data_IF_003463659894
#
_entry.id   IF_003463659894
#
_cell.length_a   1.000
_cell.length_b   1.000
_cell.length_c   1.000
_cell.angle_alpha   90.00
_cell.angle_beta   90.00
_cell.angle_gamma   90.00
#
_symmetry.space_group_name_H-M   'P 1'
#
loop_
_entity.id
_entity.type
_entity.pdbx_description
1 polymer ?
#
# COMPACT_ATOMS: atom_id res chain seq x y z
N UNK A 1 3.85 0.95 -11.88
CA UNK A 1 2.63 1.30 -10.86
C UNK A 1 1.08 1.37 -11.47
N UNK A 2 0.43 0.26 -10.97
CA UNK A 2 -1.17 0.43 -11.02
C UNK A 2 -2.12 0.80 -9.88
N UNK A 3 -2.89 1.69 -9.51
CA UNK A 3 -3.79 2.01 -8.73
C UNK A 3 -5.31 1.71 -9.05
N UNK A 4 -5.55 1.13 -7.50
CA UNK A 4 -6.85 0.38 -7.88
C UNK A 4 -7.62 1.52 -6.64
N UNK A 5 -9.04 1.70 -6.93
CA UNK A 5 -9.80 2.46 -6.08
C UNK A 5 -11.41 1.77 -6.05
N UNK A 6 -11.47 1.83 -4.64
CA UNK A 6 -13.11 0.75 -4.23
C UNK A 6 -13.12 -0.79 -4.63
N UNK A 7 -13.46 -1.47 -5.50
CA UNK A 7 -13.99 -2.55 -5.64
C UNK A 7 -12.86 -3.27 -5.67
N UNK A 8 -13.06 -4.11 -4.67
CA UNK A 8 -12.06 -5.41 -4.69
C UNK A 8 -11.60 -6.72 -5.68
N UNK A 9 -13.04 -6.59 -6.21
CA UNK A 9 -13.18 -7.32 -7.73
C UNK A 9 -12.67 -7.12 -9.04
N UNK A 10 -11.81 -6.46 -8.65
CA UNK A 10 -10.54 -6.70 -9.62
C UNK A 10 -9.09 -6.59 -8.95
N UNK A 11 -8.82 -6.96 -7.57
CA UNK A 11 -7.83 -6.70 -7.46
C UNK A 11 -7.05 -8.55 -6.78
N UNK A 12 -7.50 -9.00 -8.30
CA UNK A 12 -7.58 -10.58 -8.76
C UNK A 12 -5.99 -11.04 -8.90
N UNK A 13 -5.33 -9.86 -9.82
CA UNK A 13 -3.75 -10.42 -10.50
C UNK A 13 -2.88 -10.25 -9.13
N UNK A 14 -2.62 -10.33 -8.15
CA UNK A 14 -2.04 -9.73 -7.15
C UNK A 14 -2.30 -10.40 -5.68
N UNK A 15 -2.36 -11.81 -5.98
CA UNK A 15 -2.65 -12.94 -4.90
C UNK A 15 -1.49 -13.40 -3.92
N UNK A 16 -0.54 -12.98 -4.22
CA UNK A 16 0.73 -13.57 -3.84
C UNK A 16 1.54 -12.20 -4.25
N UNK A 17 1.50 -11.11 -2.65
CA UNK A 17 2.75 -10.15 -2.90
C UNK A 17 2.79 -9.86 -1.48
N UNK A 18 3.59 -8.76 -1.34
CA UNK A 18 4.08 -7.80 -0.14
C UNK A 18 3.44 -6.56 -0.04
N UNK A 19 2.39 -6.35 1.10
CA UNK A 19 2.11 -5.20 1.43
C UNK A 19 2.45 -4.54 2.25
N UNK A 20 2.72 -3.42 2.47
CA UNK A 20 2.26 -2.61 3.50
C UNK A 20 1.03 -1.62 3.51
N UNK A 21 0.81 -1.16 4.67
CA UNK A 21 -0.66 -0.70 5.18
C UNK A 21 -0.22 0.72 5.62
N UNK A 22 -0.98 2.30 5.30
CA UNK A 22 -0.33 3.07 6.26
C UNK A 22 -1.08 4.21 5.58
N UNK A 23 -1.23 5.51 5.85
CA UNK A 23 -1.39 6.72 5.50
C UNK A 23 -0.53 8.13 4.72
N UNK A 24 0.44 7.20 4.75
CA UNK A 24 1.77 7.84 3.77
C UNK A 24 1.65 9.47 3.13
N UNK A 25 1.08 10.13 3.66
CA UNK A 25 0.49 11.84 3.73
C UNK A 25 2.39 11.97 4.06
N UNK A 26 2.66 12.76 3.31
CA UNK A 26 4.00 13.91 3.04
C UNK A 26 5.75 12.65 2.58
N UNK A 27 5.05 11.40 2.80
CA UNK A 27 6.51 10.08 2.61
C UNK A 27 7.85 10.82 2.70
N UNK A 28 7.70 11.06 4.22
CA UNK A 28 9.03 11.33 4.82
C UNK A 28 9.85 10.21 4.69
N UNK A 29 11.45 10.03 5.38
CA UNK A 29 12.05 9.53 5.67
C UNK A 29 11.74 7.93 6.03
N UNK A 30 10.64 7.59 7.10
CA UNK A 30 10.37 6.51 7.76
C UNK A 30 9.02 6.26 6.58
N UNK A 31 8.49 6.51 5.96
CA UNK A 31 7.47 6.32 4.91
C UNK A 31 8.86 5.69 3.76
N UNK A 32 9.72 6.30 3.31
CA UNK A 32 10.66 5.81 2.22
C UNK A 32 11.70 4.63 2.74
N UNK A 33 11.61 4.23 4.08
CA UNK A 33 12.39 3.24 4.49
C UNK A 33 11.46 2.23 4.69
N UNK A 34 10.19 2.34 4.83
CA UNK A 34 8.83 1.01 4.57
C UNK A 34 8.87 0.81 3.30
N UNK A 35 8.90 1.13 2.32
CA UNK A 35 8.45 1.15 0.89
C UNK A 35 9.67 0.73 0.65
N UNK A 36 10.87 1.05 0.76
CA UNK A 36 12.12 0.49 0.26
C UNK A 36 12.07 -1.42 0.54
N UNK A 37 11.63 -1.47 2.21
CA UNK A 37 12.21 -2.48 2.53
C UNK A 37 11.14 -3.91 2.25
N UNK A 38 9.72 -2.93 1.52
CA UNK A 38 8.70 -3.62 0.69
C UNK A 38 9.08 -4.13 -0.85
N UNK A 39 9.52 -3.38 -1.56
CA UNK A 39 10.23 -3.32 -2.57
C UNK A 39 11.36 -4.64 -2.69
N UNK A 40 12.04 -4.44 -1.72
CA UNK A 40 13.14 -5.48 -1.56
C UNK A 40 12.52 -6.78 -1.45
N UNK A 41 11.97 -6.85 -0.50
CA UNK A 41 10.89 -8.69 0.48
C UNK A 41 10.14 -8.94 -1.22
N UNK A 42 9.69 -7.77 -1.59
CA UNK A 42 9.26 -8.35 -3.05
C UNK A 42 9.78 -8.73 -4.04
N UNK A 43 10.70 -8.35 -4.35
CA UNK A 43 11.99 -8.37 -5.49
C UNK A 43 12.43 -10.25 -5.26
N UNK A 44 12.92 -10.19 -3.75
CA UNK A 44 13.34 -11.58 -3.25
C UNK A 44 12.58 -12.78 -3.43
N UNK A 45 11.25 -12.50 -3.65
CA UNK A 45 10.55 -13.74 -3.38
C UNK A 45 9.22 -13.83 -5.12
N UNK A 46 10.16 -12.72 -5.66
CA UNK A 46 9.61 -12.85 -7.11
C UNK A 46 8.03 -12.44 -6.85
N UNK A 47 7.44 -11.34 -6.17
CA UNK A 47 6.04 -11.40 -5.53
C UNK A 47 5.89 -9.26 -6.04
N UNK A 48 4.67 -9.29 -5.96
CA UNK A 48 3.96 -8.02 -6.29
C UNK A 48 4.53 -7.03 -4.78
N UNK A 49 5.02 -5.88 -5.24
CA UNK A 49 4.81 -5.24 -3.85
C UNK A 49 3.70 -4.45 -4.02
N UNK A 50 2.79 -4.06 -2.95
CA UNK A 50 1.37 -3.03 -2.65
C UNK A 50 1.80 -2.81 -1.70
N UNK A 51 1.40 -1.16 -1.73
CA UNK A 51 0.85 -0.15 -1.00
C UNK A 51 -0.81 -0.14 -0.68
N UNK A 52 -1.02 -0.08 0.40
CA UNK A 52 -2.61 -0.36 0.94
C UNK A 52 -2.76 1.13 1.86
N UNK A 53 -3.39 2.70 1.05
CA UNK A 53 -3.85 3.57 1.99
C UNK A 53 -4.87 3.72 1.91
N UNK A 54 -5.57 4.92 2.34
CA UNK A 54 -6.87 5.40 2.95
C UNK A 54 -7.06 7.07 1.77
N UNK A 55 -8.12 6.46 1.14
CA UNK A 55 -8.92 8.18 0.83
C UNK A 55 -10.43 8.19 1.14
N UNK A 56 -11.32 9.08 1.66
CA UNK A 56 -10.54 10.11 2.20
C UNK A 56 -9.13 10.38 3.73
N UNK A 57 -9.05 11.24 4.42
CA UNK A 57 -7.88 10.83 5.40
C UNK A 57 -8.92 9.89 6.37
N UNK A 58 -8.48 9.31 7.05
CA UNK A 58 -9.41 8.40 8.26
C UNK A 58 -10.02 9.54 9.65
N UNK A 59 -9.74 10.09 9.54
CA UNK A 59 -10.09 11.32 10.89
C UNK A 59 -11.37 12.21 9.91
N UNK A 60 -11.20 12.30 8.91
CA UNK A 60 -12.36 12.88 8.31
C UNK A 60 -13.59 12.04 8.10
N UNK A 61 -13.51 10.56 8.01
CA UNK A 61 -14.20 9.71 8.55
C UNK A 61 -14.51 9.31 10.06
N UNK A 62 -14.03 9.79 10.80
CA UNK A 62 -14.04 9.26 12.76
C UNK A 62 -14.87 9.54 13.06
N UNK A 63 -15.63 11.23 12.62
CA UNK A 63 -15.94 12.06 13.26
C UNK A 63 -17.60 11.29 14.54
N UNK A 64 -17.19 11.79 15.76
CA UNK A 64 -18.52 11.81 16.59
C UNK A 64 -19.44 12.64 16.37
#
# INVERSE_FOLDING_TARGET
MEVFRGSWSNFTDVQDSVITVGFFDGVHLGHRAILERVVEAAGAQNLRSVLLTFDPHPQAVLRD
#
